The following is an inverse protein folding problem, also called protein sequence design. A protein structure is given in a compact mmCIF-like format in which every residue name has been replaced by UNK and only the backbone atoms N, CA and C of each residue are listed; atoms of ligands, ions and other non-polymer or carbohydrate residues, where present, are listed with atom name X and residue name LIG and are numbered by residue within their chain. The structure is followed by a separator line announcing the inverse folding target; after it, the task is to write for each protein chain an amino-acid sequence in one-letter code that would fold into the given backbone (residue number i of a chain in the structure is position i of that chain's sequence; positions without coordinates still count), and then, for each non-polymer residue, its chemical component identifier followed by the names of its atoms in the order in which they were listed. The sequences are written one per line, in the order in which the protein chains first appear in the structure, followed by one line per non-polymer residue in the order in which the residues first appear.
data_IF_262233026013
#
_entry.id   IF_262233026013
#
_cell.length_a   1.000
_cell.length_b   1.000
_cell.length_c   1.000
_cell.angle_alpha   90.00
_cell.angle_beta   90.00
_cell.angle_gamma   90.00
#
_symmetry.space_group_name_H-M   'P 1'
#
loop_
_entity.id
_entity.type
_entity.pdbx_description
1 polymer ?
#
# COMPACT_ATOMS: atom_id res chain seq x y z
N UNK A 1 40.60 -22.03 48.53
CA UNK A 1 40.73 -21.05 47.90
C UNK A 1 39.41 -21.33 46.76
N UNK A 2 38.04 -20.37 46.72
CA UNK A 2 37.27 -20.76 46.30
C UNK A 2 37.40 -19.21 45.26
N UNK A 3 37.31 -19.44 43.86
CA UNK A 3 37.61 -18.55 42.63
C UNK A 3 36.36 -17.97 42.57
N UNK A 4 35.48 -16.95 42.34
CA UNK A 4 34.40 -16.24 42.22
C UNK A 4 34.52 -16.23 40.85
N UNK A 5 33.97 -16.46 39.82
CA UNK A 5 33.62 -15.88 38.37
C UNK A 5 32.31 -15.48 38.61
N UNK A 6 32.87 -13.47 38.06
CA UNK A 6 31.96 -12.62 38.03
C UNK A 6 31.14 -12.72 36.95
N UNK A 7 30.28 -13.00 36.28
CA UNK A 7 29.67 -12.97 34.85
C UNK A 7 29.42 -11.72 35.15
N UNK A 8 30.00 -10.56 34.47
CA UNK A 8 29.46 -9.31 33.58
C UNK A 8 28.49 -9.26 32.33
N UNK A 9 27.30 -9.23 33.15
CA UNK A 9 25.53 -9.26 31.89
C UNK A 9 26.11 -7.89 31.19
N UNK A 10 26.96 -7.89 30.43
CA UNK A 10 26.36 -6.40 29.51
C UNK A 10 25.35 -6.50 29.26
N UNK A 11 24.14 -5.34 29.60
CA UNK A 11 23.42 -5.11 29.17
C UNK A 11 23.02 -4.38 27.76
N UNK A 12 22.83 -4.92 26.72
CA UNK A 12 22.93 -3.87 25.34
C UNK A 12 21.69 -3.59 25.54
N UNK A 13 21.88 -2.53 26.28
CA UNK A 13 20.60 -1.24 25.75
C UNK A 13 20.50 -1.01 24.30
N UNK A 14 19.96 -1.77 23.37
CA UNK A 14 19.13 -1.40 22.22
C UNK A 14 18.66 -0.12 21.91
N UNK A 15 19.24 0.78 21.52
CA UNK A 15 19.10 2.48 21.32
C UNK A 15 17.12 2.71 20.90
N UNK A 16 16.45 3.30 21.99
CA UNK A 16 15.29 3.41 21.99
C UNK A 16 15.19 4.22 20.23
N UNK A 17 14.33 4.23 19.65
CA UNK A 17 13.97 4.13 18.05
C UNK A 17 15.04 5.41 17.50
N UNK A 18 15.55 5.13 16.90
CA UNK A 18 16.09 5.99 15.86
C UNK A 18 15.06 6.65 14.74
N UNK A 19 13.78 6.50 14.71
CA UNK A 19 13.14 6.55 14.12
C UNK A 19 12.05 7.45 14.85
N UNK A 20 12.08 8.11 16.14
CA UNK A 20 11.40 8.87 16.78
C UNK A 20 10.93 10.28 15.90
N UNK A 21 11.90 11.03 14.85
CA UNK A 21 11.43 11.63 13.99
C UNK A 21 11.29 11.81 12.57
N UNK A 22 11.20 10.98 12.28
CA UNK A 22 11.12 10.75 11.07
C UNK A 22 9.48 10.34 10.64
N UNK A 23 9.10 11.03 9.30
CA UNK A 23 7.64 10.93 9.21
C UNK A 23 7.49 9.59 8.40
N UNK A 24 6.51 8.91 8.34
CA UNK A 24 6.17 8.03 7.53
C UNK A 24 4.64 7.77 6.72
N UNK A 25 4.96 7.71 5.53
CA UNK A 25 3.16 7.73 4.92
C UNK A 25 2.86 6.39 4.81
N UNK A 26 2.22 5.51 4.90
CA UNK A 26 1.30 4.34 5.03
C UNK A 26 0.45 4.48 3.40
N UNK A 27 1.08 4.48 1.95
CA UNK A 27 0.20 4.62 0.78
C UNK A 27 -0.92 3.05 0.49
N UNK A 28 -0.77 2.10 1.47
CA UNK A 28 -1.43 0.99 0.96
C UNK A 28 -1.72 0.73 3.05
N UNK A 29 -3.33 0.34 3.43
CA UNK A 29 -3.88 -0.22 3.97
C UNK A 29 -5.22 -0.40 3.90
N UNK A 30 -5.39 -1.16 4.43
CA UNK A 30 -6.56 -1.91 4.21
C UNK A 30 -7.81 -1.70 5.93
N UNK A 31 -8.95 -1.23 5.72
CA UNK A 31 -9.81 -1.85 7.17
C UNK A 31 -11.16 -2.05 6.63
N UNK A 32 -11.83 -3.08 6.56
CA UNK A 32 -12.62 -3.84 5.80
C UNK A 32 -13.92 -4.38 7.22
N UNK A 33 -14.83 -5.44 6.43
CA UNK A 33 -15.99 -5.00 7.61
C UNK A 33 -15.25 -6.50 8.22
N UNK A 34 -14.93 -7.52 7.90
CA UNK A 34 -13.93 -8.41 8.54
C UNK A 34 -13.01 -7.70 9.80
N UNK A 35 -12.17 -6.81 9.27
CA UNK A 35 -11.04 -6.22 10.38
C UNK A 35 -11.97 -5.96 11.65
N UNK A 36 -13.33 -4.85 11.52
CA UNK A 36 -14.24 -4.80 12.21
C UNK A 36 -14.35 -5.70 13.68
N UNK A 37 -14.46 -6.72 13.72
CA UNK A 37 -14.64 -8.02 14.29
C UNK A 37 -13.35 -8.41 15.53
N UNK A 38 -12.15 -8.12 14.77
CA UNK A 38 -10.83 -8.04 15.33
C UNK A 38 -10.44 -7.18 16.28
N UNK A 39 -10.26 -5.81 15.01
CA UNK A 39 -9.80 -4.81 15.49
C UNK A 39 -10.65 -3.46 15.62
N UNK A 40 -11.07 -2.52 16.46
CA UNK A 40 -11.96 -1.11 16.43
C UNK A 40 -11.26 -0.42 15.78
N UNK A 41 -11.93 0.81 15.46
CA UNK A 41 -11.82 1.78 14.92
C UNK A 41 -10.39 2.85 15.91
N UNK A 42 -10.67 2.14 16.78
CA UNK A 42 -9.82 3.25 18.17
C UNK A 42 -8.81 2.75 18.24
N UNK A 43 -8.54 1.60 18.17
CA UNK A 43 -7.45 0.72 18.15
C UNK A 43 -7.06 0.58 16.73
N UNK A 44 -7.31 0.82 15.63
CA UNK A 44 -6.25 1.37 14.62
C UNK A 44 -5.88 2.27 14.36
N UNK A 45 -6.67 3.36 14.82
CA UNK A 45 -5.87 4.74 15.15
C UNK A 45 -4.69 4.66 16.41
N UNK A 46 -5.25 3.79 17.00
CA UNK A 46 -3.61 4.11 18.21
C UNK A 46 -2.56 2.75 17.22
N UNK A 47 -2.62 2.33 16.89
CA UNK A 47 -1.60 1.98 16.17
C UNK A 47 -0.82 2.77 15.01
N UNK A 48 -1.13 3.40 14.11
CA UNK A 48 -1.34 4.17 13.36
C UNK A 48 -0.46 5.43 14.03
N UNK A 49 -0.95 5.86 15.50
CA UNK A 49 -0.51 7.10 16.04
C UNK A 49 1.20 6.48 16.53
N UNK A 50 1.17 5.24 17.38
CA UNK A 50 2.27 4.62 17.55
C UNK A 50 3.77 4.69 16.91
N UNK A 51 3.08 4.21 15.78
CA UNK A 51 4.00 3.96 14.62
C UNK A 51 4.37 5.38 14.07
N UNK A 52 3.63 6.33 14.23
CA UNK A 52 3.94 7.65 13.89
C UNK A 52 3.80 8.29 12.45
N UNK A 53 2.60 7.25 12.18
CA UNK A 53 2.32 7.40 10.68
C UNK A 53 1.41 8.70 10.63
N UNK A 54 2.13 9.79 9.28
CA UNK A 54 1.67 10.77 9.42
C UNK A 54 0.79 11.24 8.00
N UNK A 55 0.70 10.09 7.49
CA UNK A 55 -0.60 10.37 6.22
C UNK A 55 -0.86 8.66 5.67
N UNK A 56 -1.51 8.25 5.47
CA UNK A 56 -1.92 7.33 5.24
C UNK A 56 -3.53 7.18 3.84
N UNK A 57 -2.82 5.84 2.72
CA UNK A 57 -3.87 6.06 2.00
C UNK A 57 -4.77 4.55 2.87
N UNK A 58 -6.01 4.67 2.40
CA UNK A 58 -7.06 3.45 3.18
C UNK A 58 -7.74 2.91 2.01
N UNK A 59 -7.87 2.37 1.87
CA UNK A 59 -9.34 0.71 1.13
C UNK A 59 -10.00 0.32 2.08
N UNK A 60 -11.35 0.00 1.72
CA UNK A 60 -12.19 -0.75 2.79
C UNK A 60 -13.33 -1.17 1.55
N UNK A 61 -13.40 -2.36 2.11
CA UNK A 61 -14.40 -3.51 1.78
C UNK A 61 -15.32 -3.78 2.43
N UNK A 62 -16.52 -3.07 2.36
CA UNK A 62 -16.98 -1.80 1.66
C UNK A 62 -16.23 -0.97 2.36
N UNK A 63 -16.66 0.22 1.31
CA UNK A 63 -15.45 1.50 1.69
C UNK A 63 -16.05 2.53 2.74
N UNK A 64 -17.19 2.46 3.14
CA UNK A 64 -17.71 2.92 4.80
C UNK A 64 -16.54 2.89 5.94
N UNK A 65 -15.89 1.47 6.34
CA UNK A 65 -14.98 1.46 7.48
C UNK A 65 -13.83 2.11 7.32
N UNK A 66 -13.51 2.93 6.17
CA UNK A 66 -12.70 3.85 5.78
C UNK A 66 -12.81 5.00 6.08
N UNK A 67 -14.25 5.59 5.76
CA UNK A 67 -14.13 7.03 6.53
C UNK A 67 -14.77 6.82 7.40
N UNK A 68 -15.35 6.04 8.24
CA UNK A 68 -15.09 6.07 9.78
C UNK A 68 -13.41 6.38 10.21
N UNK A 69 -12.63 5.35 9.60
CA UNK A 69 -11.24 5.95 10.10
C UNK A 69 -11.14 7.30 10.02
N UNK A 70 -11.54 8.15 8.96
CA UNK A 70 -11.11 9.61 8.59
C UNK A 70 -12.13 10.71 9.46
N UNK A 71 -13.51 9.99 9.79
CA UNK A 71 -13.95 10.67 10.77
C UNK A 71 -13.19 11.30 12.53
N UNK A 72 -12.39 9.91 12.79
CA UNK A 72 -11.80 9.73 13.72
C UNK A 72 -10.56 10.81 13.81
N UNK A 73 -9.55 10.82 12.57
CA UNK A 73 -8.32 10.96 12.54
C UNK A 73 -8.00 12.70 11.88
N UNK A 74 -9.43 12.89 10.77
CA UNK A 74 -9.48 14.16 10.19
C UNK A 74 -8.36 13.60 8.74
N UNK A 75 -7.31 15.02 8.51
CA UNK A 75 -7.04 14.85 6.88
C UNK A 75 -5.47 14.06 6.91
N UNK A 76 -5.31 13.38 7.78
CA UNK A 76 -4.38 12.68 7.73
C UNK A 76 -4.91 11.22 6.88
N UNK A 77 -5.83 10.40 7.48
CA UNK A 77 -6.31 9.58 6.75
C UNK A 77 -7.27 9.95 5.08
N UNK A 78 -6.84 9.36 4.18
CA UNK A 78 -6.98 9.53 2.80
C UNK A 78 -7.94 8.28 2.56
N UNK A 79 -9.31 8.29 2.48
CA UNK A 79 -9.97 7.14 1.78
C UNK A 79 -9.94 7.43 0.10
N UNK A 80 -10.09 6.04 -0.19
CA UNK A 80 -10.18 5.56 -1.60
C UNK A 80 -11.52 5.09 -1.74
N UNK A 81 -12.00 5.25 -2.53
CA UNK A 81 -13.19 4.22 -2.83
C UNK A 81 -12.60 2.62 -3.59
N UNK A 82 -13.17 1.79 -3.04
CA UNK A 82 -13.09 0.44 -3.28
C UNK A 82 -14.40 -0.29 -3.96
N UNK A 83 -14.03 -0.85 -5.37
CA UNK A 83 -15.31 -0.75 -5.70
C UNK A 83 -16.02 -1.87 -5.53
N UNK A 84 -15.11 -2.95 -4.52
CA UNK A 84 -16.50 -3.67 -3.86
C UNK A 84 -17.13 -3.17 -2.83
N UNK A 85 -18.73 -3.04 -3.07
CA UNK A 85 -19.15 -1.93 -2.49
C UNK A 85 -20.11 -3.40 -1.70
N UNK A 86 -19.87 -4.27 -1.90
CA UNK A 86 -20.31 -4.98 -0.45
C UNK A 86 -19.50 -6.43 0.07
N UNK A 87 -19.49 -7.30 0.98
CA UNK A 87 -18.72 -8.04 1.14
C UNK A 87 -17.49 -8.86 0.11
N UNK A 88 -18.74 -9.52 -0.64
CA UNK A 88 -18.10 -10.55 -1.84
C UNK A 88 -17.67 -9.91 -3.05
N UNK A 89 -18.23 -8.92 -2.82
CA UNK A 89 -17.85 -7.65 -4.47
C UNK A 89 -16.88 -8.09 -5.12
N UNK A 90 -15.40 -8.49 -4.89
CA UNK A 90 -14.38 -8.83 -5.42
C UNK A 90 -14.73 -9.99 -6.38
N UNK A 91 -15.80 -10.44 -6.41
CA UNK A 91 -16.44 -11.66 -7.35
C UNK A 91 -17.56 -10.87 -8.40
N UNK A 92 -18.11 -9.86 -8.08
CA UNK A 92 -18.65 -9.59 -9.76
C UNK A 92 -18.78 -7.81 -9.73
N UNK A 93 -18.06 -6.87 -9.31
CA UNK A 93 -18.00 -5.61 -9.19
C UNK A 93 -18.17 -5.22 -10.72
N UNK A 94 -17.38 -5.53 -11.42
CA UNK A 94 -16.79 -5.40 -12.66
C UNK A 94 -17.94 -6.27 -13.72
N UNK A 95 -19.22 -6.32 -13.54
CA UNK A 95 -20.54 -6.39 -14.12
C UNK A 95 -21.74 -5.18 -13.37
N UNK A 96 -21.11 -4.71 -11.78
CA UNK A 96 -22.03 -4.02 -11.06
C UNK A 96 -22.09 -2.59 -11.82
N UNK A 97 -23.24 -2.42 -12.14
CA UNK A 97 -23.23 -0.12 -12.65
C UNK A 97 -23.28 0.57 -11.20
N UNK A 98 -23.91 -0.08 -10.01
CA UNK A 98 -23.68 0.73 -8.76
C UNK A 98 -22.37 0.92 -8.27
N UNK A 99 -22.10 0.37 -8.97
CA UNK A 99 -19.92 0.52 -8.52
C UNK A 99 -19.82 1.95 -8.98
N UNK A 100 -20.05 2.50 -10.36
CA UNK A 100 -19.54 3.79 -10.95
C UNK A 100 -20.45 4.91 -10.65
N UNK A 101 -21.83 4.38 -10.12
CA UNK A 101 -22.72 5.37 -9.73
C UNK A 101 -22.46 6.33 -7.92
N UNK A 102 -21.99 4.99 -6.93
CA UNK A 102 -21.73 5.10 -5.61
C UNK A 102 -19.77 5.87 -6.05
N UNK A 103 -18.99 5.29 -6.49
CA UNK A 103 -18.00 6.26 -6.93
C UNK A 103 -17.55 7.20 -7.12
N UNK A 104 -18.80 7.69 -8.34
CA UNK A 104 -19.05 8.97 -8.68
C UNK A 104 -19.56 9.92 -7.38
N UNK A 105 -20.99 9.58 -6.97
CA UNK A 105 -21.04 10.28 -6.00
C UNK A 105 -20.45 10.37 -4.72
N UNK A 106 -19.25 9.49 -4.18
CA UNK A 106 -18.34 9.72 -3.14
C UNK A 106 -17.78 10.67 -3.76
N UNK A 107 -17.17 10.78 -4.69
CA UNK A 107 -16.10 11.43 -5.42
C UNK A 107 -16.06 12.92 -5.29
N UNK A 108 -17.68 12.95 -6.12
CA UNK A 108 -18.03 14.51 -6.02
C UNK A 108 -18.48 15.17 -4.82
N UNK A 109 -18.61 14.44 -3.56
CA UNK A 109 -18.80 15.14 -2.18
C UNK A 109 -17.61 15.23 -1.82
N UNK A 110 -16.52 14.57 -2.24
CA UNK A 110 -15.06 14.94 -1.21
C UNK A 110 -14.91 14.10 -0.31
N UNK A 111 -15.66 12.81 -0.75
CA UNK A 111 -15.76 11.62 0.59
C UNK A 111 -14.60 10.52 0.09
N UNK A 112 -14.06 10.44 -0.88
CA UNK A 112 -13.08 9.94 -1.07
C UNK A 112 -12.28 10.72 -1.89
N UNK A 113 -10.75 10.08 -1.90
CA UNK A 113 -9.65 10.83 -2.35
C UNK A 113 -8.63 10.02 -3.72
N UNK A 114 -9.13 8.45 -3.81
CA UNK A 114 -8.84 8.23 -4.89
C UNK A 114 -10.01 6.64 -5.26
N UNK A 115 -9.50 5.78 -6.03
CA UNK A 115 -9.92 4.37 -6.74
C UNK A 115 -9.06 3.30 -6.42
N UNK A 116 -9.70 2.43 -5.61
CA UNK A 116 -8.58 1.05 -5.09
C UNK A 116 -8.95 0.77 -3.92
N UNK A 117 -8.56 -0.70 -3.69
CA UNK A 117 -7.64 -1.02 -5.25
C UNK A 117 -8.26 -1.97 -5.56
N UNK A 118 -8.07 -1.54 -7.26
CA UNK A 118 -8.95 -2.78 -8.00
C UNK A 118 -8.06 -3.64 -8.48
N UNK A 119 -8.71 -5.05 -8.13
CA UNK A 119 -8.12 -6.39 -8.79
C UNK A 119 -7.88 -6.72 -10.22
N UNK A 120 -6.82 -7.25 -10.62
CA UNK A 120 -6.86 -8.21 -11.57
C UNK A 120 -6.01 -9.22 -11.75
N UNK A 121 -7.20 -10.01 -11.01
CA UNK A 121 -6.78 -11.95 -10.38
C UNK A 121 -6.62 -12.24 -11.66
N UNK A 122 -5.40 -13.35 -11.74
CA UNK A 122 -5.45 -14.62 -12.35
C UNK A 122 -6.44 -15.66 -11.84
N UNK A 123 -7.83 -15.88 -12.90
CA UNK A 123 -9.12 -16.68 -12.59
C UNK A 123 -9.91 -15.56 -12.12
N UNK A 124 -9.77 -14.46 -11.34
CA UNK A 124 -10.81 -13.66 -11.42
C UNK A 124 -10.35 -12.48 -12.59
N UNK A 125 -11.62 -11.92 -13.20
CA UNK A 125 -11.68 -11.24 -14.45
C UNK A 125 -12.23 -9.59 -13.09
N UNK A 126 -11.97 -8.43 -13.98
CA UNK A 126 -11.97 -8.30 -15.59
C UNK A 126 -10.85 -8.05 -16.25
N UNK A 127 -10.88 -7.82 -17.48
CA UNK A 127 -9.95 -7.57 -18.44
C UNK A 127 -9.89 -6.24 -18.47
N UNK A 128 -8.62 -5.59 -18.90
CA UNK A 128 -8.40 -4.21 -18.62
C UNK A 128 -9.44 -3.10 -19.38
N UNK A 129 -9.82 -4.10 -20.45
CA UNK A 129 -11.27 -3.12 -21.63
C UNK A 129 -12.54 -3.29 -20.84
N UNK A 130 -12.64 -3.59 -19.57
CA UNK A 130 -14.02 -4.11 -18.84
C UNK A 130 -14.69 -2.41 -18.99
N UNK A 131 -16.14 -2.77 -18.92
CA UNK A 131 -16.86 -1.37 -19.42
C UNK A 131 -16.62 -0.76 -17.78
N UNK A 132 -16.85 -1.53 -16.45
CA UNK A 132 -17.38 -0.89 -15.58
C UNK A 132 -15.31 0.06 -15.17
N UNK A 133 -14.91 -0.37 -14.96
CA UNK A 133 -13.35 -0.65 -15.16
C UNK A 133 -13.13 1.01 -15.72
N UNK A 134 -13.15 0.97 -16.98
CA UNK A 134 -13.37 1.92 -17.91
C UNK A 134 -13.53 3.06 -17.45
N UNK A 135 -14.67 3.32 -16.81
CA UNK A 135 -15.73 3.95 -16.45
C UNK A 135 -14.72 4.54 -15.12
N UNK A 136 -14.25 3.70 -14.20
CA UNK A 136 -13.86 3.84 -13.30
C UNK A 136 -12.49 5.04 -13.69
N UNK A 137 -12.31 4.86 -14.62
CA UNK A 137 -11.18 5.39 -15.29
C UNK A 137 -11.15 6.90 -15.45
N UNK A 138 -12.53 6.87 -16.27
CA UNK A 138 -12.99 8.40 -16.42
C UNK A 138 -13.35 9.05 -15.60
N UNK A 139 -13.53 8.36 -14.42
CA UNK A 139 -14.19 9.04 -13.12
C UNK A 139 -12.60 9.43 -12.38
N UNK A 140 -11.32 9.14 -12.45
CA UNK A 140 -10.18 9.11 -11.79
C UNK A 140 -9.63 10.18 -12.57
N UNK A 141 -9.64 10.29 -14.17
CA UNK A 141 -9.12 11.46 -14.68
C UNK A 141 -9.92 12.76 -14.70
N UNK A 142 -11.79 12.86 -14.67
CA UNK A 142 -12.93 13.56 -14.24
C UNK A 142 -12.44 14.65 -12.52
N UNK A 143 -12.05 13.70 -11.71
CA UNK A 143 -12.02 13.87 -10.61
C UNK A 143 -10.68 14.23 -9.85
N UNK A 144 -9.58 14.13 -10.87
CA UNK A 144 -8.34 14.15 -10.75
C UNK A 144 -7.49 13.18 -9.42
N UNK A 145 -8.21 12.69 -9.55
CA UNK A 145 -8.09 11.32 -8.39
C UNK A 145 -6.21 9.96 -8.55
N UNK A 146 -6.16 9.56 -7.47
CA UNK A 146 -5.23 8.65 -7.74
C UNK A 146 -5.96 7.13 -7.94
N UNK A 147 -5.17 6.02 -8.87
CA UNK A 147 -6.14 5.10 -8.89
C UNK A 147 -5.09 3.87 -8.29
N UNK A 148 -5.13 2.81 -7.31
CA UNK A 148 -4.71 1.63 -7.11
C UNK A 148 -4.81 0.84 -7.55
N UNK A 149 -3.93 -0.45 -8.58
CA UNK A 149 -4.12 -1.08 -8.92
C UNK A 149 -3.44 -2.19 -8.62
N UNK A 150 -3.82 -3.45 -8.65
CA UNK A 150 -3.59 -4.96 -7.94
C UNK A 150 -3.46 -5.96 -9.15
N UNK A 151 -2.43 -6.71 -9.37
CA UNK A 151 -2.31 -7.43 -10.20
C UNK A 151 -1.60 -8.39 -10.04
N UNK A 152 -1.94 -9.64 -9.82
CA UNK A 152 -1.36 -10.59 -9.14
C UNK A 152 -0.54 -11.74 -9.97
N UNK A 153 -0.95 -11.06 -11.15
CA UNK A 153 -0.22 -11.97 -12.54
C UNK A 153 1.08 -11.23 -13.15
N UNK A 154 1.23 -10.41 -12.52
CA UNK A 154 2.48 -9.39 -12.85
C UNK A 154 2.87 -9.39 -14.46
N UNK A 155 1.76 -8.90 -15.41
CA UNK A 155 1.94 -8.76 -16.74
C UNK A 155 2.42 -7.45 -16.91
N UNK A 156 3.46 -7.50 -17.12
CA UNK A 156 4.24 -6.31 -17.35
C UNK A 156 3.73 -5.57 -18.75
N UNK A 157 3.49 -6.34 -19.79
CA UNK A 157 2.74 -5.57 -20.78
C UNK A 157 1.64 -5.01 -21.16
N UNK A 158 0.81 -5.60 -20.13
CA UNK A 158 -1.07 -5.37 -19.96
C UNK A 158 -0.60 -3.88 -18.99
N UNK A 159 -0.05 -3.71 -18.29
CA UNK A 159 0.06 -2.82 -17.08
C UNK A 159 0.75 -1.75 -18.03
N UNK A 160 1.77 -1.87 -19.01
CA UNK A 160 2.17 -0.78 -20.04
C UNK A 160 1.41 -0.36 -20.65
N UNK A 161 0.64 -0.77 -21.53
CA UNK A 161 -0.76 -0.70 -21.98
C UNK A 161 -1.79 0.04 -21.81
N UNK A 162 -2.27 0.35 -20.30
CA UNK A 162 -2.88 0.25 -19.52
C UNK A 162 -2.61 1.33 -18.93
N UNK A 163 -1.12 1.98 -18.40
CA UNK A 163 -0.84 3.67 -18.12
C UNK A 163 -0.14 4.32 -19.03
N UNK A 164 0.33 3.66 -20.26
CA UNK A 164 0.07 4.39 -21.79
C UNK A 164 -0.82 5.07 -22.13
N UNK A 165 -1.96 4.50 -22.28
CA UNK A 165 -3.20 4.59 -22.48
C UNK A 165 -4.09 5.84 -21.53
N UNK A 166 -3.31 5.84 -20.29
CA UNK A 166 -4.10 6.76 -19.44
C UNK A 166 -2.99 8.11 -18.82
N UNK A 167 -2.27 8.47 -19.51
CA UNK A 167 -1.10 9.02 -18.76
C UNK A 167 -1.95 10.66 -18.25
N UNK A 168 -2.89 11.01 -17.89
CA UNK A 168 -3.73 11.58 -17.24
C UNK A 168 -3.91 11.04 -15.89
N UNK A 169 -3.93 9.91 -15.50
CA UNK A 169 -4.25 9.14 -14.37
C UNK A 169 -3.48 8.84 -13.57
N UNK A 170 -2.51 9.09 -12.20
CA UNK A 170 -1.76 8.85 -11.99
C UNK A 170 -2.48 7.43 -11.56
N UNK A 171 -1.21 6.54 -10.77
CA UNK A 171 -1.71 5.22 -10.91
C UNK A 171 -0.75 4.82 -9.93
N UNK A 172 -0.35 3.83 -8.57
CA UNK A 172 -0.04 3.19 -7.98
C UNK A 172 -0.34 1.53 -8.19
N UNK A 173 0.97 1.47 -8.45
CA UNK A 173 0.94 -0.26 -8.79
C UNK A 173 0.74 -1.38 -7.46
N UNK A 174 0.66 -1.43 -7.02
CA UNK A 174 0.14 -2.49 -5.83
C UNK A 174 1.25 -3.31 -5.79
N UNK A 175 2.19 -3.44 -4.58
CA UNK A 175 2.91 -4.53 -4.27
C UNK A 175 4.13 -4.39 -5.44
N UNK A 176 4.38 -3.41 -6.35
CA UNK A 176 5.46 -3.47 -7.41
C UNK A 176 4.93 -4.83 -8.31
N UNK A 177 3.63 -4.86 -8.44
CA UNK A 177 3.17 -5.92 -9.65
C UNK A 177 3.20 -7.68 -9.12
N UNK A 178 3.78 -7.18 -7.35
CA UNK A 178 3.73 -9.07 -6.38
C UNK A 178 4.75 -9.87 -7.43
N UNK A 179 4.68 -10.23 -8.82
CA UNK A 179 5.73 -11.45 -8.56
C UNK A 179 7.30 -10.45 -9.19
N UNK A 180 6.57 -9.39 -10.20
CA UNK A 180 7.78 -8.66 -10.77
C UNK A 180 9.02 -8.98 -10.47
N UNK A 181 10.14 -8.96 -11.23
CA UNK A 181 11.51 -8.35 -10.90
C UNK A 181 11.66 -6.72 -11.18
N UNK A 182 12.68 -6.54 -10.94
CA UNK A 182 13.40 -4.97 -11.60
C UNK A 182 13.32 -4.96 -12.75
N UNK A 183 14.23 -5.96 -13.49
CA UNK A 183 13.85 -5.51 -15.30
C UNK A 183 12.27 -5.14 -15.74
N UNK A 184 11.78 -5.92 -14.93
CA UNK A 184 10.17 -5.93 -15.41
C UNK A 184 9.61 -4.33 -15.11
N UNK A 185 9.91 -4.01 -14.25
CA UNK A 185 9.58 -2.94 -13.35
C UNK A 185 10.17 -1.33 -13.77
N UNK A 186 11.51 -2.04 -14.31
CA UNK A 186 11.92 -0.95 -15.06
C UNK A 186 11.75 -0.73 -16.03
N UNK A 187 11.09 -1.17 -16.72
CA UNK A 187 10.51 -1.07 -18.23
C UNK A 187 9.04 -0.67 -17.89
N UNK A 188 8.60 -0.54 -16.82
CA UNK A 188 6.92 -0.04 -16.72
C UNK A 188 7.02 1.15 -16.63
N UNK A 189 8.50 1.65 -15.87
CA UNK A 189 9.02 3.19 -14.87
C UNK A 189 9.23 4.05 -16.28
N UNK A 190 10.02 3.45 -16.91
CA UNK A 190 10.66 4.07 -18.40
C UNK A 190 9.37 4.29 -19.71
N UNK A 191 8.39 3.63 -19.41
CA UNK A 191 7.16 3.30 -20.68
C UNK A 191 6.02 4.19 -19.70
N UNK A 192 6.09 4.81 -18.44
CA UNK A 192 5.03 5.17 -17.74
C UNK A 192 5.03 6.48 -16.79
N UNK A 193 5.29 7.64 -16.67
CA UNK A 193 5.53 8.67 -16.24
C UNK A 193 4.57 8.76 -14.91
N UNK A 194 3.64 8.63 -14.78
CA UNK A 194 2.41 8.50 -14.30
C UNK A 194 2.38 6.96 -13.53
N UNK A 195 3.20 6.52 -13.20
CA UNK A 195 2.78 5.02 -12.11
C UNK A 195 3.84 5.66 -11.08
N UNK A 196 3.36 5.09 -9.62
CA UNK A 196 4.11 4.48 -8.29
C UNK A 196 4.09 3.42 -8.05
N UNK A 197 5.20 2.73 -7.61
CA UNK A 197 4.90 1.09 -6.94
C UNK A 197 5.08 1.79 -5.15
N UNK A 198 4.23 1.09 -5.50
CA UNK A 198 4.29 0.41 -3.73
C UNK A 198 5.02 -0.51 -3.16
N UNK A 199 5.42 -0.74 -2.30
CA UNK A 199 6.06 -2.17 -2.03
C UNK A 199 5.39 -2.80 -0.57
N UNK A 200 4.31 -2.40 -0.44
CA UNK A 200 3.23 -2.96 0.29
C UNK A 200 3.25 -5.01 -0.05
N UNK A 201 3.04 -5.29 0.76
CA UNK A 201 3.22 -7.01 1.21
C UNK A 201 4.21 -7.61 0.44
N UNK A 202 5.53 -7.13 -0.36
CA UNK A 202 6.62 -7.51 -0.68
C UNK A 202 7.79 -7.83 0.87
N UNK A 203 7.48 -8.20 2.02
CA UNK A 203 7.78 -8.70 3.07
C UNK A 203 8.30 -10.36 2.93
N UNK A 204 9.49 -11.05 3.27
CA UNK A 204 9.39 -12.14 3.56
C UNK A 204 8.16 -13.22 3.81
N UNK A 205 6.74 -12.90 4.26
CA UNK A 205 5.84 -13.58 4.70
C UNK A 205 5.14 -13.60 3.33
N UNK A 206 4.89 -12.52 2.50
CA UNK A 206 3.51 -12.47 1.61
C UNK A 206 4.53 -13.28 0.26
N UNK A 207 4.41 -11.71 -0.95
CA UNK A 207 5.32 -11.95 -1.93
C UNK A 207 6.43 -12.23 -2.60
N UNK A 208 7.11 -11.44 -0.94
CA UNK A 208 8.75 -11.43 -1.09
C UNK A 208 9.56 -11.05 -2.26
N UNK A 209 10.57 -11.33 -2.69
CA UNK A 209 11.51 -11.18 -3.20
C UNK A 209 12.03 -9.80 -4.09
N UNK A 210 11.94 -8.92 -2.48
CA UNK A 210 12.74 -7.57 -2.73
C UNK A 210 13.76 -7.58 -1.57
N UNK A 211 13.79 -8.25 -0.31
CA UNK A 211 15.04 -8.10 0.48
C UNK A 211 15.77 -9.55 0.86
N UNK A 212 16.81 -9.16 1.17
CA UNK A 212 17.67 -9.74 1.49
C UNK A 212 16.94 -10.86 3.20
N UNK A 213 18.01 -12.12 3.43
CA UNK A 213 17.38 -12.64 5.09
C UNK A 213 17.60 -11.48 6.11
N UNK A 214 18.34 -10.80 6.04
CA UNK A 214 18.80 -9.51 7.52
C UNK A 214 17.02 -8.10 6.87
N UNK A 215 16.69 -8.32 6.13
CA UNK A 215 15.28 -7.63 5.43
C UNK A 215 15.92 -5.97 4.95
N UNK A 216 17.18 -6.16 4.35
CA UNK A 216 17.86 -5.10 3.61
C UNK A 216 17.25 -5.36 1.99
N UNK A 217 17.71 -4.07 0.75
CA UNK A 217 17.24 -4.79 -0.43
C UNK A 217 18.01 -5.84 -1.14
N UNK A 218 17.62 -6.31 -1.63
CA UNK A 218 18.40 -7.16 -2.91
C UNK A 218 19.34 -5.96 -3.77
N UNK A 219 20.36 -6.13 -4.22
CA UNK A 219 21.14 -4.97 -4.76
C UNK A 219 20.70 -4.53 -6.08
N UNK A 220 19.87 -5.02 -6.85
CA UNK A 220 19.24 -4.79 -7.70
C UNK A 220 17.75 -4.22 -7.44
N UNK A 221 17.07 -4.23 -6.80
CA UNK A 221 15.88 -3.36 -6.25
C UNK A 221 16.38 -2.06 -5.26
N UNK A 222 17.39 -2.43 -4.72
CA UNK A 222 18.24 -1.14 -4.20
C UNK A 222 18.67 -0.11 -5.30
N UNK A 223 19.54 -0.85 -6.64
CA UNK A 223 19.77 0.07 -7.90
C UNK A 223 18.62 0.79 -8.42
N UNK A 224 17.25 0.22 -8.55
CA UNK A 224 16.57 0.48 -9.36
C UNK A 224 15.67 1.64 -8.09
N UNK A 225 15.99 1.43 -6.97
CA UNK A 225 14.87 2.51 -6.38
C UNK A 225 15.70 3.72 -6.12
N UNK A 226 16.78 3.67 -6.09
CA UNK A 226 18.17 4.28 -6.24
C UNK A 226 17.78 5.90 -7.71
N UNK A 227 17.69 4.38 -8.66
CA UNK A 227 17.93 5.00 -9.70
C UNK A 227 16.43 6.25 -9.96
N UNK A 228 15.31 5.85 -9.14
CA UNK A 228 14.17 6.28 -9.57
C UNK A 228 13.64 6.76 -8.31
N UNK A 229 13.86 7.21 -7.59
CA UNK A 229 13.94 7.65 -5.95
C UNK A 229 12.21 8.21 -6.14
N UNK A 230 11.77 9.11 -6.73
CA UNK A 230 10.37 9.61 -6.98
C UNK A 230 9.02 8.63 -7.45
N UNK A 231 9.64 7.57 -7.57
CA UNK A 231 8.52 6.49 -8.16
C UNK A 231 7.80 5.48 -7.30
N UNK A 232 8.47 5.06 -5.97
CA UNK A 232 8.42 4.32 -5.06
C UNK A 232 7.61 4.87 -3.62
N UNK A 233 6.90 4.23 -3.51
CA UNK A 233 5.85 4.76 -1.87
C UNK A 233 5.76 3.75 -1.15
N UNK A 234 5.75 3.71 -0.15
CA UNK A 234 5.52 2.48 1.44
C UNK A 234 4.22 2.15 1.49
N UNK A 235 4.11 0.76 1.67
CA UNK A 235 2.37 0.23 2.35
C UNK A 235 2.61 -0.97 3.25
N UNK A 236 2.24 -0.43 3.96
CA UNK A 236 2.10 -2.51 4.88
C UNK A 236 1.06 -3.59 4.33
N UNK A 237 -0.08 -2.90 4.08
CA UNK A 237 -0.77 -3.53 3.51
C UNK A 237 -1.61 -5.18 4.50
N UNK A 238 -2.13 -4.36 6.06
CA UNK A 238 -2.24 -5.32 6.73
C UNK A 238 -3.48 -6.13 6.88
N UNK A 239 -3.89 -6.74 5.39
CA UNK A 239 -4.61 -7.36 5.09
C UNK A 239 -5.06 -9.35 5.85
N UNK A 240 -3.89 -9.88 6.01
CA UNK A 240 -4.17 -11.32 6.49
C UNK A 240 -2.80 -11.68 7.16
N UNK A 241 -2.78 -12.56 8.07
CA UNK A 241 -1.94 -13.21 8.85
C UNK A 241 -0.80 -13.03 8.03
N UNK A 242 0.17 -12.66 8.44
CA UNK A 242 1.94 -13.26 8.29
C UNK A 242 2.26 -14.56 7.93
N UNK A 243 1.29 -15.81 7.23
CA UNK A 243 0.95 -16.62 7.73
C UNK A 243 0.42 -17.39 6.02
N UNK A 244 1.73 -18.49 4.90
CA UNK A 244 0.88 -19.00 4.60
C UNK A 244 -0.54 -19.85 4.19
N UNK A 245 -1.43 -19.28 3.19
CA UNK A 245 -2.34 -19.94 3.36
C UNK A 245 -4.01 -19.12 4.26
N UNK A 246 -3.73 -17.57 3.90
CA UNK A 246 -5.13 -17.04 4.03
C UNK A 246 -5.77 -17.41 3.27
N UNK A 247 -6.75 -17.35 3.73
CA UNK A 247 -8.43 -17.38 2.77
C UNK A 247 -9.22 -16.45 2.58
N UNK A 248 -9.62 -15.89 1.19
CA UNK A 248 -10.50 -14.54 1.15
C UNK A 248 -11.94 -14.78 2.20
N UNK A 249 -11.80 -15.63 2.96
CA UNK A 249 -13.59 -16.07 3.63
C UNK A 249 -13.04 -16.31 5.44
N UNK A 250 -12.05 -15.94 5.64
CA UNK A 250 -11.32 -15.84 6.72
C UNK A 250 -11.30 -14.71 7.36
N UNK A 251 -11.67 -14.08 9.24
CA UNK A 251 -11.26 -13.27 9.49
C UNK A 251 -10.02 -12.33 8.85
N UNK A 252 -9.47 -11.29 8.69
CA UNK A 252 -8.69 -10.64 8.33
C UNK A 252 -8.01 -10.13 9.80
N UNK A 253 -6.79 -10.72 9.91
CA UNK A 253 -6.36 -10.61 11.95
C UNK A 253 -4.66 -10.21 11.47
N UNK A 254 -4.76 -8.81 10.07
CA UNK A 254 -3.17 -8.49 9.56
C UNK A 254 -3.16 -7.32 10.51
N UNK A 255 -4.11 -6.61 11.31
CA UNK A 255 -3.37 -5.46 12.11
C UNK A 255 -2.81 -6.04 13.46
N UNK A 256 -2.50 -6.99 13.67
CA UNK A 256 -2.10 -7.70 14.98
C UNK A 256 -0.22 -7.59 14.09
N UNK A 257 -0.20 -7.45 13.16
CA UNK A 257 1.37 -7.41 12.60
C UNK A 257 1.86 -6.22 12.08
N UNK A 258 1.29 -5.52 11.87
CA UNK A 258 1.01 -4.14 12.08
C UNK A 258 2.60 -3.51 11.95
N UNK A 259 3.22 -3.89 13.68
CA UNK A 259 4.72 -3.56 13.95
C UNK A 259 5.42 -3.85 13.08
N UNK A 260 5.70 -5.52 12.82
CA UNK A 260 6.14 -6.44 12.10
C UNK A 260 6.64 -5.84 10.68
N UNK A 261 5.52 -5.32 9.95
CA UNK A 261 4.83 -4.98 8.74
C UNK A 261 6.20 -3.90 8.69
N UNK A 262 5.57 -2.21 9.36
CA UNK A 262 6.65 -1.09 10.09
C UNK A 262 7.66 -1.13 10.23
N UNK A 263 8.37 -1.98 10.71
CA UNK A 263 9.53 -2.20 10.91
C UNK A 263 10.28 -2.70 10.03
N UNK A 264 10.11 -4.03 8.99
CA UNK A 264 10.61 -4.56 7.72
C UNK A 264 10.80 -3.23 6.84
N UNK A 265 9.81 -2.49 6.86
CA UNK A 265 9.74 -1.42 5.77
C UNK A 265 10.63 -0.29 6.31
N UNK A 266 11.05 -0.11 7.62
CA UNK A 266 12.65 1.15 7.93
C UNK A 266 13.44 0.03 7.69
N UNK A 267 13.58 -1.41 7.61
CA UNK A 267 14.91 -2.00 7.79
C UNK A 267 15.53 -1.75 6.18
N UNK A 268 15.08 -2.15 5.33
CA UNK A 268 15.19 -1.94 3.89
C UNK A 268 15.37 -0.06 3.41
N UNK A 269 14.45 0.48 3.99
CA UNK A 269 14.76 2.33 3.83
C UNK A 269 15.95 2.88 4.47
N UNK A 270 16.24 2.24 5.63
CA UNK A 270 17.31 2.54 6.24
C UNK A 270 18.98 2.39 5.33
N UNK A 271 18.72 1.07 4.54
CA UNK A 271 19.51 0.42 3.41
C UNK A 271 19.84 1.54 2.79
N UNK A 272 19.21 2.42 2.38
CA UNK A 272 18.80 3.70 1.59
C UNK A 272 19.29 4.92 1.68
N UNK A 273 20.63 6.34 0.78
CA UNK A 273 20.66 7.28 1.21
C UNK A 273 19.51 8.31 1.42
N UNK A 274 19.29 8.70 2.99
CA UNK A 274 18.67 9.80 3.26
C UNK A 274 17.93 10.05 2.27
N UNK A 275 18.42 10.96 1.28
CA UNK A 275 17.28 11.70 0.64
C UNK A 275 16.48 10.61 -0.45
N UNK A 276 16.97 9.54 -0.79
CA UNK A 276 16.18 8.74 -1.34
C UNK A 276 14.98 7.98 -0.05
N UNK A 277 15.22 8.05 1.09
CA UNK A 277 14.45 7.05 2.01
C UNK A 277 13.73 8.37 2.43
N UNK A 278 13.93 9.60 2.64
CA UNK A 278 12.95 10.50 2.94
C UNK A 278 11.81 11.07 1.81
N UNK A 279 12.13 10.78 0.13
CA UNK A 279 11.33 10.90 -0.80
C UNK A 279 10.33 9.33 -0.50
N UNK A 280 10.82 8.16 -0.61
CA UNK A 280 10.00 7.10 -0.36
C UNK A 280 9.25 7.02 0.69
N UNK A 281 9.84 7.43 2.15
CA UNK A 281 8.93 7.06 2.91
C UNK A 281 7.84 7.83 2.99
N UNK A 282 7.82 9.18 2.86
CA UNK A 282 7.63 10.77 2.51
C UNK A 282 6.90 11.04 1.84
N UNK A 283 7.36 11.80 1.04
CA UNK A 283 7.29 12.98 0.09
C UNK A 283 6.57 12.22 -1.03
N UNK A 284 7.06 11.14 -1.76
CA UNK A 284 6.13 10.83 -2.69
C UNK A 284 4.48 10.08 -2.73
N UNK A 285 3.97 9.87 -1.76
CA UNK A 285 2.63 9.90 -1.54
C UNK A 285 1.99 11.63 -1.31
N UNK A 286 3.10 12.19 -0.98
CA UNK A 286 2.02 13.92 -0.52
C UNK A 286 2.15 14.49 -2.40
N UNK A 287 2.64 13.73 -3.17
CA UNK A 287 3.01 14.23 -4.77
C UNK A 287 2.30 13.58 -5.31
N UNK A 288 1.73 12.25 -5.26
CA UNK A 288 0.81 11.90 -5.71
C UNK A 288 -0.12 12.09 -5.13
N UNK A 289 -0.73 12.35 -4.12
CA UNK A 289 -1.35 12.90 -3.94
C UNK A 289 -2.34 14.40 -3.89
N UNK A 290 -1.26 15.17 -4.38
CA UNK A 290 -1.24 16.47 -4.80
C UNK A 290 -1.29 17.50 -3.38
N UNK A 291 -0.55 16.84 -2.52
CA UNK A 291 -0.33 17.33 -1.32
C UNK A 291 0.71 18.03 -0.72
N UNK A 292 0.23 19.20 -0.22
CA UNK A 292 2.20 19.88 0.28
C UNK A 292 2.59 18.85 1.32
N UNK A 293 3.88 19.30 0.73
CA UNK A 293 5.15 18.53 2.08
C UNK A 293 5.34 19.24 2.56
N UNK A 294 5.20 18.60 4.30
CA UNK A 294 4.98 19.65 5.48
C UNK A 294 6.30 18.86 6.57
#
# INVERSE_FOLDING_TARGET
MIKLWYSIILLVCLPASVYANEKFADSHIHYNWDHRAETSVEEVVEILKQHHVGLTIIAGTPSPPALELREKTGDWVVPFFSPYIHELGKRDWYFDEQVVKKAEQGLKHGRYFGIGEVHFTAGFKPRTNNRIFLRLIELAKKYDVPMMIHSDSGNEQTFLRLCSANPQVRIIFAHAGGNLDPAHIEKILEGCSNVWMDFAARDPWRYDGISKEDHTLLDEWRTLVIKYPHRFITGTDPVWKVTRGSRWDTDDEGWEYYKQLYDFHWTWLNDLPEEVRRKIAWENTHILLKRAVH
#
